data_IF_415979535228
#
_entry.id   IF_415979535228
#
_cell.length_a   1.000
_cell.length_b   1.000
_cell.length_c   1.000
_cell.angle_alpha   90.00
_cell.angle_beta   90.00
_cell.angle_gamma   90.00
#
_symmetry.space_group_name_H-M   'P 1'
#
loop_
_entity.id
_entity.type
_entity.pdbx_description
1 polymer ?
#
# COMPACT_ATOMS: atom_id res chain seq x y z
N UNK A 1 -14.51 1.07 -16.89
CA UNK A 1 -14.65 2.15 -15.76
C UNK A 1 -13.66 2.47 -15.10
N UNK A 2 -13.22 3.60 -15.17
CA UNK A 2 -11.64 4.38 -14.59
C UNK A 2 -11.50 4.07 -13.17
N UNK A 3 -11.16 3.04 -12.56
CA UNK A 3 -11.08 2.06 -11.50
C UNK A 3 -9.90 3.24 -10.89
N UNK A 4 -9.94 4.61 -10.44
CA UNK A 4 -8.74 5.36 -9.76
C UNK A 4 -8.13 4.73 -8.82
N UNK A 5 -7.34 4.89 -8.82
CA UNK A 5 -5.89 4.19 -7.23
C UNK A 5 -7.03 4.17 -6.28
N UNK A 6 -7.37 5.43 -5.35
CA UNK A 6 -8.31 5.24 -4.04
C UNK A 6 -9.28 4.87 -4.03
N UNK A 7 -10.31 4.47 -4.99
CA UNK A 7 -11.14 4.03 -4.99
C UNK A 7 -11.25 2.43 -5.59
N UNK A 8 -10.08 1.67 -5.44
CA UNK A 8 -9.83 0.48 -6.11
C UNK A 8 -9.58 -0.59 -4.98
N UNK A 9 -10.43 -1.52 -4.50
CA UNK A 9 -10.68 -2.33 -3.36
C UNK A 9 -10.07 -3.51 -3.33
N UNK A 10 -8.87 -3.91 -2.20
CA UNK A 10 -8.31 -4.92 -2.93
C UNK A 10 -8.58 -6.00 -1.62
N UNK A 11 -9.31 -7.28 -2.12
CA UNK A 11 -9.90 -8.26 -1.25
C UNK A 11 -9.33 -9.67 -1.46
N UNK A 12 -8.22 -9.98 -2.34
CA UNK A 12 -7.29 -11.16 -2.79
C UNK A 12 -6.28 -10.44 -3.37
N UNK A 13 -5.47 -11.55 -3.58
CA UNK A 13 -3.58 -11.41 -4.29
C UNK A 13 -3.91 -11.16 -5.99
N UNK A 14 -4.62 -11.31 -6.39
CA UNK A 14 -5.13 -10.66 -8.05
C UNK A 14 -5.41 -9.44 -7.86
N UNK A 15 -6.45 -8.66 -7.13
CA UNK A 15 -6.78 -7.71 -6.80
C UNK A 15 -5.37 -7.05 -6.47
N UNK A 16 -4.75 -7.36 -5.52
CA UNK A 16 -3.60 -6.83 -4.79
C UNK A 16 -2.35 -6.82 -5.99
N UNK A 17 -1.94 -7.56 -6.69
CA UNK A 17 -1.29 -7.47 -8.34
C UNK A 17 -1.97 -5.85 -9.04
N UNK A 18 -3.19 -5.74 -9.07
CA UNK A 18 -3.62 -4.80 -10.08
C UNK A 18 -3.55 -3.45 -9.12
N UNK A 19 -3.62 -3.51 -7.91
CA UNK A 19 -3.30 -2.25 -6.92
C UNK A 19 -1.78 -1.69 -7.31
N UNK A 20 -1.13 -2.87 -7.12
CA UNK A 20 0.16 -2.47 -7.81
C UNK A 20 0.72 -1.95 -8.42
N UNK A 21 0.28 -2.25 -9.90
CA UNK A 21 0.16 -1.78 -10.98
C UNK A 21 -0.21 -0.38 -11.22
N UNK A 22 -1.63 -0.12 -10.57
CA UNK A 22 -2.10 1.40 -11.09
C UNK A 22 -1.23 2.35 -9.51
N UNK A 23 -0.73 1.66 -8.71
CA UNK A 23 -0.03 2.27 -8.00
C UNK A 23 1.67 2.82 -8.63
N UNK A 24 1.81 1.94 -8.89
CA UNK A 24 3.28 2.69 -9.86
C UNK A 24 2.53 3.43 -11.46
N UNK A 25 1.70 3.02 -11.89
CA UNK A 25 1.17 3.94 -13.11
C UNK A 25 0.87 5.34 -12.12
N UNK A 26 0.44 5.42 -11.01
CA UNK A 26 0.11 6.84 -10.50
C UNK A 26 0.95 7.28 -9.95
N UNK A 27 2.42 7.31 -9.97
CA UNK A 27 3.17 7.80 -9.67
C UNK A 27 4.57 8.10 -11.02
N UNK A 28 4.16 7.21 -11.70
CA UNK A 28 4.76 7.45 -13.56
C UNK A 28 3.89 8.96 -13.89
N UNK A 29 2.65 8.99 -14.13
CA UNK A 29 1.64 10.20 -14.20
C UNK A 29 2.02 11.21 -13.17
N UNK A 30 1.49 10.78 -12.36
CA UNK A 30 1.74 12.37 -11.73
C UNK A 30 2.76 11.98 -10.07
N UNK A 31 4.14 12.46 -10.58
CA UNK A 31 5.07 11.69 -9.69
C UNK A 31 5.04 13.52 -8.88
N UNK A 32 5.10 14.51 -9.46
CA UNK A 32 4.74 15.95 -8.26
C UNK A 32 3.34 15.78 -7.56
N UNK A 33 3.14 14.39 -7.05
CA UNK A 33 1.83 14.77 -5.74
C UNK A 33 2.26 13.48 -5.22
N UNK A 34 3.30 13.01 -5.35
CA UNK A 34 3.86 12.36 -4.35
C UNK A 34 4.79 12.61 -3.61
N UNK A 35 5.22 12.58 -2.69
CA UNK A 35 6.31 13.17 -1.44
C UNK A 35 7.31 12.41 -1.15
N UNK A 36 7.04 11.21 -1.11
CA UNK A 36 7.86 10.05 -0.94
C UNK A 36 8.78 9.25 -2.26
N UNK A 37 9.71 9.91 -3.76
CA UNK A 37 9.46 9.94 -4.79
C UNK A 37 10.53 8.77 -4.99
N UNK A 38 11.46 8.64 -3.79
CA UNK A 38 12.23 7.15 -3.81
C UNK A 38 12.15 6.25 -3.15
N UNK A 39 12.88 4.76 -3.28
CA UNK A 39 12.53 3.72 -2.70
C UNK A 39 12.52 3.38 -1.51
N UNK A 40 13.89 4.03 -0.84
CA UNK A 40 14.06 4.51 0.33
C UNK A 40 13.22 5.22 1.47
N UNK A 41 12.71 6.30 0.63
CA UNK A 41 11.69 7.51 1.94
C UNK A 41 10.72 6.66 1.57
N UNK A 42 10.32 5.95 0.41
CA UNK A 42 8.64 5.27 0.62
C UNK A 42 9.05 3.99 1.57
N UNK A 43 10.24 3.17 1.17
CA UNK A 43 9.90 2.59 2.57
C UNK A 43 9.95 2.84 3.82
N UNK A 44 10.20 4.21 4.15
CA UNK A 44 10.41 4.51 5.35
C UNK A 44 9.08 4.99 5.89
N UNK A 45 8.28 5.71 4.73
CA UNK A 45 6.80 5.98 4.99
C UNK A 45 6.02 5.31 5.35
N UNK A 46 6.11 4.27 4.71
CA UNK A 46 5.60 2.82 4.74
C UNK A 46 5.82 2.11 6.31
N UNK A 47 6.73 2.16 6.60
CA UNK A 47 6.94 1.88 7.87
C UNK A 47 6.22 2.63 9.10
N UNK A 48 6.49 3.45 8.59
CA UNK A 48 6.07 5.18 9.52
C UNK A 48 4.48 4.79 9.99
N UNK A 49 4.02 4.85 9.02
CA UNK A 49 2.27 4.43 8.20
C UNK A 49 1.63 3.34 9.00
N UNK A 50 2.92 2.34 9.21
CA UNK A 50 1.92 1.16 9.52
C UNK A 50 1.88 0.82 11.07
N UNK A 51 2.94 1.93 11.66
CA UNK A 51 2.49 1.70 13.10
C UNK A 51 2.05 2.76 13.47
N UNK A 52 1.04 3.74 12.45
CA UNK A 52 0.04 4.79 12.86
C UNK A 52 -1.24 4.30 12.41
N UNK A 53 -1.39 3.65 11.66
CA UNK A 53 -2.67 3.06 11.30
C UNK A 53 -3.80 2.55 11.71
N UNK A 54 -3.44 1.90 12.90
CA UNK A 54 -4.53 1.92 13.90
C UNK A 54 -5.74 2.97 14.47
N UNK A 55 -4.18 3.89 14.76
CA UNK A 55 -5.25 5.59 15.62
C UNK A 55 -5.88 6.00 13.83
N UNK A 56 -5.80 5.85 13.01
CA UNK A 56 -6.37 6.08 11.72
C UNK A 56 -7.98 5.33 11.53
N UNK A 57 -7.78 4.20 11.45
CA UNK A 57 -9.25 3.50 11.70
C UNK A 57 -10.01 4.14 13.08
N UNK A 58 -9.36 4.09 14.16
CA UNK A 58 -10.40 4.73 15.81
C UNK A 58 -10.57 5.89 15.26
N UNK A 59 -9.70 6.62 14.69
CA UNK A 59 -10.16 8.48 14.52
C UNK A 59 -11.84 8.55 13.47
N UNK A 60 -11.29 7.76 12.51
CA UNK A 60 -12.74 7.97 11.10
C UNK A 60 -13.95 6.77 11.43
N UNK A 61 -13.46 6.07 12.67
CA UNK A 61 -14.83 5.19 13.01
C UNK A 61 -14.79 3.87 12.46
N UNK A 62 -14.10 3.32 11.73
CA UNK A 62 -14.12 2.37 10.87
C UNK A 62 -14.28 0.53 11.35
N UNK A 63 -14.10 0.70 12.67
CA UNK A 63 -13.97 -0.74 13.07
C UNK A 63 -13.56 -1.71 12.68
N UNK A 64 -12.14 -1.27 12.32
CA UNK A 64 -11.11 -2.42 11.71
C UNK A 64 -9.98 -2.50 12.66
N UNK A 65 -9.58 -3.73 13.03
CA UNK A 65 -8.25 -3.81 13.94
C UNK A 65 -7.30 -4.15 12.63
N UNK A 66 -6.25 -3.46 12.87
CA UNK A 66 -5.48 -3.50 12.13
C UNK A 66 -4.28 -4.68 12.28
N UNK A 67 -4.56 -5.69 13.09
CA UNK A 67 -4.04 -6.60 13.53
C UNK A 67 -4.28 -8.27 12.94
N UNK A 68 -5.65 -7.80 12.35
CA UNK A 68 -6.02 -9.11 11.53
C UNK A 68 -6.02 -8.56 10.18
N UNK A 69 -5.19 -8.06 9.59
CA UNK A 69 -4.59 -8.54 8.08
C UNK A 69 -3.85 -9.84 8.02
N UNK A 70 -3.19 -10.34 7.02
CA UNK A 70 -1.92 -11.65 6.35
C UNK A 70 -0.92 -10.48 6.48
N UNK A 71 -0.60 -9.66 7.34
CA UNK A 71 1.14 -8.94 6.85
C UNK A 71 2.16 -9.94 6.80
N UNK A 72 2.19 -10.88 7.11
CA UNK A 72 3.05 -12.29 6.58
C UNK A 72 3.27 -12.09 5.08
N UNK A 73 1.83 -12.36 4.46
CA UNK A 73 2.25 -12.30 3.27
C UNK A 73 2.56 -11.15 2.46
N UNK A 74 2.01 -9.71 2.49
CA UNK A 74 3.07 -8.37 2.41
C UNK A 74 4.45 -8.90 2.53
N UNK A 75 4.67 -8.71 3.71
CA UNK A 75 6.30 -8.93 4.16
C UNK A 75 7.22 -10.19 3.30
N UNK A 76 6.22 -11.32 3.02
CA UNK A 76 7.03 -11.93 2.05
C UNK A 76 6.99 -11.96 0.73
N UNK A 77 5.97 -11.38 0.51
CA UNK A 77 5.98 -10.40 -1.23
C UNK A 77 7.02 -9.24 -1.10
N UNK A 78 7.67 -8.50 -0.46
CA UNK A 78 8.29 -7.76 -0.09
C UNK A 78 9.68 -8.13 -0.28
N UNK A 79 9.94 -9.39 0.60
CA UNK A 79 11.04 -10.09 0.41
C UNK A 79 11.34 -10.96 -0.23
N UNK A 80 10.30 -11.55 -1.39
CA UNK A 80 10.61 -11.95 -2.71
C UNK A 80 11.22 -11.28 -3.52
N UNK A 81 10.45 -9.34 -3.71
CA UNK A 81 10.35 -8.51 -4.34
C UNK A 81 12.41 -8.21 -4.44
N UNK A 82 12.89 -8.17 -3.36
CA UNK A 82 14.23 -8.40 -2.87
C UNK A 82 14.82 -8.77 -3.62
N UNK A 83 14.73 -9.80 -3.90
CA UNK A 83 15.66 -11.14 -4.01
C UNK A 83 15.21 -11.63 -6.05
N UNK A 84 14.11 -11.15 -6.96
CA UNK A 84 13.43 -11.32 -7.27
C UNK A 84 12.71 -10.03 -8.18
N UNK A 85 12.20 -9.97 -9.83
CA UNK A 85 11.78 -8.93 -10.63
C UNK A 85 10.79 -8.57 -9.84
#
# INVERSE_FOLDING_TARGET
MNDTLNDFKVTDRQTFIKFLDLLKKDFLENPESWENKTLPDFIEALSAYTEDIQGYYDNTNQNINADKADWKTFADIFKGAKIYE
#
